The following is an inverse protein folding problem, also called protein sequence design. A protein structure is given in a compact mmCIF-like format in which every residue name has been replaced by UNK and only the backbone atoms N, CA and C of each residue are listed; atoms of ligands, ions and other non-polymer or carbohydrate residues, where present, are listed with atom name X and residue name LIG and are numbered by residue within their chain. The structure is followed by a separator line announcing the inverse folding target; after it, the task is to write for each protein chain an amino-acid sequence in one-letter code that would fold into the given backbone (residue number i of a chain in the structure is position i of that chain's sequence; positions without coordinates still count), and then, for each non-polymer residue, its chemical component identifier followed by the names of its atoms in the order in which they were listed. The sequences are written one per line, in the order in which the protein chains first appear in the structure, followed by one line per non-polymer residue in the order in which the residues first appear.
data_IF_566342995765
#
_entry.id   IF_566342995765
#
_cell.length_a   1.000
_cell.length_b   1.000
_cell.length_c   1.000
_cell.angle_alpha   90.00
_cell.angle_beta   90.00
_cell.angle_gamma   90.00
#
_symmetry.space_group_name_H-M   'P 1'
#
loop_
_entity.id
_entity.type
_entity.pdbx_description
1 polymer ?
#
# COMPACT_ATOMS: atom_id res chain seq x y z
N UNK A 1 5.73 -22.91 -7.42
CA UNK A 1 4.84 -21.86 -7.79
C UNK A 1 4.99 -20.29 -7.31
N UNK A 2 5.03 -20.02 -8.38
CA UNK A 2 5.87 -18.35 -8.34
C UNK A 2 4.89 -17.52 -8.68
N UNK A 3 4.59 -16.52 -7.60
CA UNK A 3 3.45 -15.45 -7.58
C UNK A 3 2.24 -15.56 -7.85
N UNK A 4 1.38 -16.30 -7.85
CA UNK A 4 -0.20 -15.99 -7.38
C UNK A 4 -0.13 -15.37 -6.60
N UNK A 5 -0.55 -13.89 -6.35
CA UNK A 5 -1.17 -13.23 -5.40
C UNK A 5 -2.21 -13.72 -4.57
N UNK A 6 -1.70 -14.54 -3.46
CA UNK A 6 -2.69 -15.58 -2.66
C UNK A 6 -3.86 -14.62 -2.37
N UNK A 7 -5.27 -15.70 -2.50
CA UNK A 7 -6.52 -14.75 -1.83
C UNK A 7 -6.36 -14.46 -0.09
N UNK A 8 -5.58 -14.50 0.20
CA UNK A 8 -5.04 -13.84 1.70
C UNK A 8 -4.48 -12.63 1.44
N UNK A 9 -3.24 -12.29 0.86
CA UNK A 9 -2.90 -10.88 0.00
C UNK A 9 -4.28 -9.66 -0.09
N UNK A 10 -4.97 -10.46 -0.75
CA UNK A 10 -6.20 -9.22 -1.49
C UNK A 10 -6.59 -8.95 -0.55
N UNK A 11 -7.39 -9.66 0.89
CA UNK A 11 -8.25 -9.04 1.72
C UNK A 11 -7.58 -8.02 2.36
N UNK A 12 -5.89 -7.38 2.46
CA UNK A 12 -5.91 -5.96 2.44
C UNK A 12 -6.08 -5.11 1.52
N UNK A 13 -6.51 -5.28 0.14
CA UNK A 13 -6.97 -3.97 -0.35
C UNK A 13 -7.90 -2.96 0.07
N UNK A 14 -7.73 -1.68 -0.66
CA UNK A 14 -8.93 -0.75 -0.42
C UNK A 14 -10.13 -1.46 -1.62
N UNK A 15 -11.21 -1.49 -1.03
CA UNK A 15 -12.29 -1.26 -2.11
C UNK A 15 -12.23 -0.91 -3.58
N UNK A 16 -11.66 0.40 -3.28
CA UNK A 16 -11.39 0.63 -4.70
C UNK A 16 -9.84 0.74 -5.85
N UNK A 17 -9.32 -0.48 -5.13
CA UNK A 17 -8.01 -0.70 -5.83
C UNK A 17 -8.40 -1.38 -6.85
N UNK A 18 -8.09 -0.95 -8.11
CA UNK A 18 -8.28 -1.45 -9.45
C UNK A 18 -7.29 -2.63 -10.53
N UNK A 19 -5.90 -1.94 -10.17
CA UNK A 19 -5.13 -2.68 -10.39
C UNK A 19 -3.67 -3.44 -9.94
N UNK A 20 -3.97 -4.30 -9.44
CA UNK A 20 -3.20 -5.00 -8.78
C UNK A 20 -2.17 -6.45 -9.67
N UNK A 21 -0.79 -6.11 -8.80
CA UNK A 21 -0.01 -6.49 -9.45
C UNK A 21 1.35 -7.45 -8.41
N UNK A 22 1.52 -8.92 -8.72
CA UNK A 22 2.53 -9.07 -7.61
C UNK A 22 3.93 -8.55 -8.06
N UNK A 23 4.60 -8.64 -7.50
CA UNK A 23 6.38 -8.14 -7.64
C UNK A 23 6.92 -9.41 -8.45
N UNK A 24 7.54 -8.89 -9.28
CA UNK A 24 8.28 -9.60 -10.49
C UNK A 24 9.32 -10.24 -9.93
N UNK A 25 10.38 -9.98 -8.88
CA UNK A 25 11.50 -10.19 -8.29
C UNK A 25 11.53 -10.70 -6.96
N UNK A 26 12.30 -11.84 -6.23
CA UNK A 26 12.26 -12.38 -4.97
C UNK A 26 13.04 -10.65 -4.03
N UNK A 27 12.36 -10.29 -3.00
CA UNK A 27 12.48 -9.59 -2.02
C UNK A 27 12.84 -9.79 -0.66
N UNK A 28 14.23 -10.00 -0.90
CA UNK A 28 14.74 -10.86 0.44
C UNK A 28 14.09 -10.75 1.99
N UNK A 29 13.23 -9.66 1.66
CA UNK A 29 12.22 -9.45 3.36
C UNK A 29 11.36 -9.75 3.27
N UNK A 30 10.88 -10.19 1.89
CA UNK A 30 9.30 -10.68 1.96
C UNK A 30 8.79 -12.05 1.66
N UNK A 31 8.19 -12.56 1.69
CA UNK A 31 7.08 -13.72 1.33
C UNK A 31 6.53 -13.82 -0.23
N UNK A 32 5.67 -12.75 0.30
CA UNK A 32 4.90 -12.80 -0.68
C UNK A 32 4.39 -10.86 -1.04
N UNK A 33 4.44 -10.27 -2.07
CA UNK A 33 4.29 -8.70 -2.22
C UNK A 33 3.34 -8.54 -3.65
N UNK A 34 2.25 -7.19 -3.43
CA UNK A 34 1.53 -6.62 -4.39
C UNK A 34 1.79 -5.16 -4.46
N UNK A 35 1.76 -4.66 -5.80
CA UNK A 35 1.03 -3.73 -5.70
C UNK A 35 0.11 -3.01 -6.47
N UNK A 36 -0.83 -2.33 -5.71
CA UNK A 36 -1.88 -1.68 -6.14
C UNK A 36 -1.84 -0.39 -6.55
N UNK A 37 -2.86 0.09 -7.80
CA UNK A 37 -3.35 1.81 -7.72
C UNK A 37 -4.92 1.69 -7.08
N UNK A 38 -5.03 2.29 -6.56
CA UNK A 38 -6.69 3.24 -5.83
C UNK A 38 -6.89 4.10 -6.59
N UNK A 39 -8.43 4.51 -6.56
CA UNK A 39 -9.19 6.14 -7.17
C UNK A 39 -8.94 6.77 -5.91
N UNK A 40 -8.64 6.96 -5.09
CA UNK A 40 -9.06 7.13 -3.56
C UNK A 40 -7.95 8.74 -3.50
N UNK A 41 -9.11 9.65 -3.92
CA UNK A 41 -8.59 11.06 -4.48
C UNK A 41 -8.94 11.54 -2.89
N UNK A 42 -8.68 12.25 -2.09
CA UNK A 42 -9.00 13.16 -1.35
C UNK A 42 -7.58 14.61 -1.34
N UNK A 43 -8.68 15.96 -1.78
CA UNK A 43 -7.45 17.20 -1.67
C UNK A 43 -6.76 17.32 -0.19
N UNK A 44 -7.04 17.15 0.60
CA UNK A 44 -6.57 17.11 1.70
C UNK A 44 -5.52 16.13 2.01
N UNK A 45 -4.46 15.89 2.65
CA UNK A 45 -3.75 14.43 2.75
C UNK A 45 -4.28 14.48 4.18
N UNK A 46 -4.82 15.36 5.01
CA UNK A 46 -4.95 14.83 6.13
C UNK A 46 -6.71 13.99 6.61
N UNK A 47 -7.06 14.19 5.40
CA UNK A 47 -8.38 13.48 4.81
C UNK A 47 -8.22 12.25 4.30
N UNK A 48 -7.64 12.32 3.68
CA UNK A 48 -6.94 10.94 2.95
C UNK A 48 -6.23 10.14 4.04
N UNK A 49 -5.34 10.24 4.53
CA UNK A 49 -5.01 9.50 5.85
C UNK A 49 -5.98 8.98 6.84
N UNK A 50 -6.89 9.93 6.96
CA UNK A 50 -8.01 9.01 8.45
C UNK A 50 -9.30 8.64 7.31
N UNK A 51 -9.24 8.33 5.87
CA UNK A 51 -10.10 7.76 5.47
C UNK A 51 -9.45 6.20 5.12
N UNK A 52 -8.26 5.93 4.98
CA UNK A 52 -7.08 5.14 4.99
C UNK A 52 -7.53 4.07 6.08
N UNK A 53 -6.86 4.96 6.98
CA UNK A 53 -6.78 4.27 8.69
C UNK A 53 -8.08 3.64 8.75
N UNK A 54 -9.03 4.66 8.82
CA UNK A 54 -10.10 3.65 8.88
C UNK A 54 -10.33 2.44 8.72
N UNK A 55 -10.11 2.39 7.06
CA UNK A 55 -9.96 1.72 6.54
C UNK A 55 -9.68 0.30 6.60
N UNK A 56 -7.91 0.43 7.57
CA UNK A 56 -7.48 -0.33 7.87
C UNK A 56 -7.69 -0.73 9.32
N UNK A 57 -7.99 -0.10 9.74
CA UNK A 57 -9.08 -0.33 11.51
C UNK A 57 -10.10 -0.66 11.00
N UNK A 58 -11.31 -1.06 10.41
CA UNK A 58 -12.62 -1.10 10.27
C UNK A 58 -12.10 -3.14 9.64
N UNK A 59 -11.31 -3.32 8.60
CA UNK A 59 -11.26 -4.36 8.00
C UNK A 59 -10.05 -5.52 8.73
N UNK A 60 -9.60 -5.09 9.89
CA UNK A 60 -9.14 -5.99 11.05
C UNK A 60 -10.22 -5.95 12.39
N UNK A 61 -11.14 -4.88 12.00
CA UNK A 61 -11.93 -5.26 13.54
C UNK A 61 -11.46 -4.03 14.64
N UNK A 62 -12.81 -3.32 15.27
CA UNK A 62 -12.42 -2.07 15.98
C UNK A 62 -11.48 -2.49 17.46
N UNK A 63 -10.58 -2.67 17.48
CA UNK A 63 -9.45 -2.49 18.15
C UNK A 63 -8.18 -1.67 18.09
N UNK A 64 -7.32 -1.15 18.54
CA UNK A 64 -6.11 -0.88 17.93
C UNK A 64 -5.27 -1.11 17.55
N UNK A 65 -5.33 -2.02 16.66
CA UNK A 65 -4.84 -3.24 16.30
C UNK A 65 -3.39 -2.50 14.75
N UNK A 66 -4.36 -1.61 14.58
CA UNK A 66 -3.20 -0.67 13.09
C UNK A 66 -2.68 0.12 13.59
N UNK A 67 -0.67 0.02 13.90
CA UNK A 67 0.08 1.17 13.63
C UNK A 67 0.16 1.94 12.53
N UNK A 68 -0.07 3.63 13.05
CA UNK A 68 0.14 4.16 11.56
C UNK A 68 0.76 5.46 11.74
N UNK A 69 2.29 4.99 10.61
CA UNK A 69 3.03 6.48 10.39
C UNK A 69 2.87 6.79 9.43
N UNK A 70 2.78 8.45 10.02
CA UNK A 70 2.54 9.53 8.54
C UNK A 70 3.26 10.26 7.87
N UNK A 71 3.61 10.24 6.93
CA UNK A 71 4.73 11.13 6.15
C UNK A 71 4.19 12.38 5.55
N UNK A 72 3.44 13.68 5.63
CA UNK A 72 2.40 14.59 5.24
C UNK A 72 3.41 15.09 3.99
N UNK A 73 4.73 15.80 4.67
CA UNK A 73 5.57 16.16 3.62
C UNK A 73 6.45 15.48 2.57
N UNK A 74 5.98 14.03 2.57
CA UNK A 74 6.25 13.16 1.64
C UNK A 74 5.17 13.06 0.44
N UNK A 75 3.95 12.97 1.12
CA UNK A 75 2.59 12.40 0.48
C UNK A 75 2.17 10.56 0.90
N UNK A 76 3.25 9.95 2.10
CA UNK A 76 3.08 8.79 2.42
C UNK A 76 2.53 8.20 3.66
N UNK A 77 1.93 7.35 3.85
CA UNK A 77 1.89 6.27 4.89
C UNK A 77 2.27 5.08 5.05
N UNK A 78 2.59 4.60 6.15
CA UNK A 78 2.67 3.34 6.74
C UNK A 78 1.75 2.63 7.81
N UNK A 79 1.65 1.46 6.92
CA UNK A 79 0.72 1.15 8.11
C UNK A 79 1.17 -0.63 8.73
N UNK A 80 0.98 -0.95 9.94
CA UNK A 80 1.30 -2.49 10.40
C UNK A 80 0.13 -3.14 11.17
N UNK A 81 -0.42 -4.05 10.53
CA UNK A 81 -1.15 -5.22 11.01
C UNK A 81 -0.76 -5.17 12.07
N UNK A 82 -1.18 -5.04 13.10
CA UNK A 82 -0.42 -5.47 14.37
C UNK A 82 -1.40 -7.68 15.12
N UNK A 83 -2.57 -7.25 14.50
CA UNK A 83 -2.76 -8.92 14.70
C UNK A 83 -2.21 -9.58 13.33
N UNK A 84 -1.70 -9.41 12.57
CA UNK A 84 -0.51 -10.20 11.94
C UNK A 84 0.52 -9.64 11.70
N UNK A 85 1.35 -9.47 12.47
CA UNK A 85 2.59 -8.64 12.51
C UNK A 85 3.29 -8.93 11.03
N UNK A 86 3.02 -10.21 10.28
CA UNK A 86 3.56 -10.25 9.25
C UNK A 86 3.33 -9.23 8.00
N UNK A 87 2.68 -8.65 7.93
CA UNK A 87 1.79 -7.49 7.10
C UNK A 87 2.44 -6.31 7.44
N UNK A 88 2.91 -5.69 6.80
CA UNK A 88 2.94 -4.43 6.15
C UNK A 88 1.97 -3.77 5.33
N UNK A 89 1.98 -2.39 5.04
CA UNK A 89 1.23 -1.97 3.77
C UNK A 89 1.69 -0.15 3.82
N UNK A 90 2.34 -0.03 2.63
CA UNK A 90 2.65 1.26 2.38
C UNK A 90 1.71 1.91 1.13
N UNK A 91 1.52 3.44 1.47
CA UNK A 91 1.20 4.13 0.40
C UNK A 91 1.55 4.89 -0.05
N UNK A 92 1.46 5.80 -1.05
CA UNK A 92 1.74 6.80 -1.46
C UNK A 92 0.53 7.66 -2.62
N UNK A 93 0.75 8.72 -2.42
CA UNK A 93 -0.48 9.71 -2.99
C UNK A 93 0.69 10.32 -4.19
N UNK A 94 0.04 9.67 -5.16
CA UNK A 94 0.80 9.97 -6.46
C UNK A 94 0.54 12.01 -6.99
N UNK A 95 -0.76 12.92 -6.32
CA UNK A 95 -0.03 14.23 -6.31
C UNK A 95 1.11 14.82 -5.95
N UNK A 96 2.01 14.08 -5.34
CA UNK A 96 3.36 14.04 -4.81
C UNK A 96 4.43 13.12 -5.68
N UNK A 97 5.14 13.91 -5.85
CA UNK A 97 6.21 13.26 -7.00
C UNK A 97 7.35 12.36 -6.12
N UNK A 98 7.28 13.12 -4.75
CA UNK A 98 8.43 12.91 -4.03
C UNK A 98 7.77 11.85 -3.11
N UNK A 99 6.44 11.34 -3.41
CA UNK A 99 5.92 9.93 -2.81
C UNK A 99 6.17 9.21 -3.50
N UNK A 100 5.98 9.35 -4.91
CA UNK A 100 6.10 8.02 -5.49
C UNK A 100 7.79 7.43 -5.92
N UNK A 101 8.29 8.76 -5.83
CA UNK A 101 9.86 8.31 -6.01
C UNK A 101 10.39 7.68 -4.63
N UNK A 102 9.50 8.11 -3.29
CA UNK A 102 10.25 7.75 -1.62
C UNK A 102 9.52 5.65 -2.00
N UNK A 103 8.09 5.71 -1.83
CA UNK A 103 7.27 4.58 -2.50
C UNK A 103 8.80 3.60 -3.13
N UNK A 104 8.85 4.00 -4.47
CA UNK A 104 10.08 3.40 -5.57
C UNK A 104 11.18 2.39 -4.96
N UNK A 105 11.88 3.71 -4.18
CA UNK A 105 13.21 3.39 -3.20
C UNK A 105 13.20 2.52 -2.50
N UNK A 106 11.66 2.21 -1.37
CA UNK A 106 11.24 1.41 -0.60
C UNK A 106 11.45 -0.32 -1.54
N UNK A 107 10.66 0.01 -2.87
CA UNK A 107 10.62 -1.30 -3.22
C UNK A 107 11.63 -1.42 -4.51
N UNK A 108 12.20 -1.12 -5.10
CA UNK A 108 12.87 -1.02 -6.05
C UNK A 108 12.46 -1.52 -7.77
N UNK A 109 11.16 -1.29 -8.08
CA UNK A 109 10.16 -1.79 -9.23
C UNK A 109 9.50 -0.52 -9.84
N UNK A 110 9.94 -0.59 -11.28
CA UNK A 110 9.82 -0.08 -12.10
C UNK A 110 8.03 -0.16 -12.33
N UNK A 111 7.25 -1.09 -11.64
CA UNK A 111 5.96 -1.61 -11.52
C UNK A 111 5.31 -0.11 -11.12
N UNK A 112 5.68 0.35 -10.27
CA UNK A 112 5.30 2.11 -9.66
C UNK A 112 5.31 3.34 -10.29
N UNK A 113 6.15 3.16 -11.30
CA UNK A 113 6.25 4.56 -12.11
C UNK A 113 4.85 3.92 -13.27
N UNK A 114 4.52 2.89 -13.71
CA UNK A 114 3.78 2.68 -14.68
C UNK A 114 2.51 2.61 -14.22
N UNK A 115 1.89 2.62 -12.74
CA UNK A 115 1.00 2.57 -11.97
C UNK A 115 0.82 4.43 -11.92
N UNK A 116 2.00 5.38 -11.49
CA UNK A 116 1.97 6.43 -11.53
C UNK A 116 1.40 7.21 -12.36
N UNK A 117 1.75 6.54 -13.95
CA UNK A 117 1.15 7.41 -15.32
C UNK A 117 0.02 6.96 -15.55
N UNK A 118 -1.24 6.58 -14.70
CA UNK A 118 -2.62 5.81 -15.10
C UNK A 118 -3.32 6.94 -14.66
N UNK A 119 -3.73 7.83 -15.09
CA UNK A 119 -4.52 8.65 -14.99
C UNK A 119 -5.86 9.09 -14.04
N UNK A 120 -6.42 7.29 -14.04
CA UNK A 120 -6.84 7.09 -12.71
C UNK A 120 -6.78 7.13 -11.40
N UNK A 121 -5.30 6.61 -11.62
CA UNK A 121 -4.65 6.73 -10.69
C UNK A 121 -4.36 7.56 -9.46
N UNK A 122 -4.62 7.90 -8.31
CA UNK A 122 -5.03 8.90 -7.37
C UNK A 122 -3.98 8.19 -5.83
N UNK A 123 -3.57 7.09 -5.85
CA UNK A 123 -2.83 6.40 -4.80
C UNK A 123 -2.08 5.51 -5.66
N UNK A 124 -0.98 4.96 -5.25
CA UNK A 124 -0.43 3.83 -5.57
C UNK A 124 0.58 3.04 -4.12
N UNK A 125 -0.10 1.42 -3.70
CA UNK A 125 0.33 1.33 -2.62
C UNK A 125 1.08 -0.11 -2.69
N UNK A 126 1.60 -0.69 -1.55
CA UNK A 126 2.44 -1.92 -1.38
C UNK A 126 1.78 -2.74 -0.49
N UNK A 127 1.36 -3.99 -0.31
CA UNK A 127 1.17 -4.72 0.40
C UNK A 127 2.02 -5.82 0.73
N UNK A 128 2.68 -6.11 2.05
CA UNK A 128 3.89 -7.09 1.52
C UNK A 128 3.41 -7.64 2.95
N UNK A 129 3.70 -9.31 2.99
CA UNK A 129 4.09 -10.39 3.87
C UNK A 129 5.51 -10.70 4.15
N UNK A 130 6.01 -10.60 5.26
CA UNK A 130 7.24 -10.54 5.64
C UNK A 130 7.15 -12.36 6.38
N UNK A 131 8.24 -12.92 6.29
CA UNK A 131 8.52 -14.17 6.74
C UNK A 131 8.74 -14.21 8.12
N UNK A 132 7.93 -15.11 8.72
CA UNK A 132 8.05 -15.26 10.39
C UNK A 132 9.25 -15.45 10.91
#
# INVERSE_FOLDING_TARGET
MKYAATSEIKKYLPQDAFDVRPLEYEWAEATNAIVFASTLDFPIFRRWESELSKFYRTLIGNNRAVSVESHPDLGCISFWINTDPSVDVHVARLKCAESVENLNSWVGSSLIDSLATDERAATVGLIRIRPE
#
